data_IF_715522766055
#
_entry.id   IF_715522766055
#
_cell.length_a   1.000
_cell.length_b   1.000
_cell.length_c   1.000
_cell.angle_alpha   90.00
_cell.angle_beta   90.00
_cell.angle_gamma   90.00
#
_symmetry.space_group_name_H-M   'P 1'
#
loop_
_entity.id
_entity.type
_entity.pdbx_description
1 polymer ?
#
# COMPACT_ATOMS: atom_id res chain seq x y z
N UNK A 1 -3.55 -39.39 -4.85
CA UNK A 1 -3.74 -38.49 -3.86
C UNK A 1 -3.71 -37.25 -5.00
N UNK A 2 -4.66 -36.57 -5.43
CA UNK A 2 -4.00 -35.65 -5.73
C UNK A 2 -3.96 -34.36 -5.22
N UNK A 3 -2.43 -33.80 -5.13
CA UNK A 3 -2.53 -32.67 -4.31
C UNK A 3 -2.83 -32.00 -4.86
N UNK A 4 -3.86 -30.97 -4.72
CA UNK A 4 -4.46 -29.53 -5.01
C UNK A 4 -3.57 -29.00 -4.56
N UNK A 5 -2.50 -28.21 -5.31
CA UNK A 5 -1.76 -27.33 -5.21
C UNK A 5 -2.35 -26.04 -6.10
N UNK A 6 -3.21 -25.57 -4.85
CA UNK A 6 -3.87 -24.03 -4.72
C UNK A 6 -2.76 -23.31 -4.98
N UNK A 7 -2.64 -23.07 -6.60
CA UNK A 7 -1.50 -21.94 -7.25
C UNK A 7 -1.71 -20.93 -6.25
N UNK A 8 -0.66 -20.38 -5.76
CA UNK A 8 -0.23 -18.91 -4.48
C UNK A 8 -0.79 -17.73 -5.77
N UNK A 9 -1.79 -17.35 -5.61
CA UNK A 9 -2.21 -15.87 -5.92
C UNK A 9 -1.09 -14.65 -6.10
N UNK A 10 -0.70 -15.14 -5.19
CA UNK A 10 0.67 -13.78 -4.58
C UNK A 10 1.72 -14.26 -4.14
N UNK A 11 2.48 -13.80 -4.25
CA UNK A 11 4.16 -14.29 -4.00
C UNK A 11 4.50 -13.07 -2.88
N UNK A 12 4.54 -13.65 -1.70
CA UNK A 12 4.85 -12.57 -0.56
C UNK A 12 5.80 -13.37 0.33
N UNK A 13 6.50 -12.77 1.22
CA UNK A 13 7.47 -13.40 2.12
C UNK A 13 7.21 -12.46 3.59
N UNK A 14 7.08 -13.39 4.40
CA UNK A 14 7.35 -12.83 5.68
C UNK A 14 8.50 -12.79 6.42
N UNK A 15 8.93 -11.59 6.91
CA UNK A 15 10.17 -11.75 7.91
C UNK A 15 9.62 -11.47 9.50
N UNK A 16 10.56 -12.31 10.59
CA UNK A 16 9.92 -11.94 11.67
C UNK A 16 11.03 -12.91 12.63
N UNK A 17 11.45 -11.97 13.81
CA UNK A 17 11.18 -10.75 14.05
C UNK A 17 12.26 -9.92 13.19
N UNK A 18 11.90 -8.52 12.74
CA UNK A 18 12.43 -7.43 11.90
C UNK A 18 12.41 -5.90 12.82
N UNK A 19 13.19 -5.51 13.12
CA UNK A 19 13.39 -4.06 13.99
C UNK A 19 12.56 -3.43 12.87
N UNK A 20 12.20 -1.88 13.51
CA UNK A 20 11.22 -0.42 13.00
C UNK A 20 12.61 -0.21 12.20
N UNK A 21 13.71 -0.14 12.46
CA UNK A 21 15.13 0.50 12.27
C UNK A 21 15.17 0.19 10.68
N UNK A 22 15.25 -1.28 11.21
CA UNK A 22 15.66 -2.63 9.88
C UNK A 22 14.40 -2.36 8.69
N UNK A 23 13.12 -2.51 9.18
CA UNK A 23 12.16 -1.85 8.18
C UNK A 23 12.16 -0.26 7.40
N UNK A 24 12.11 0.64 8.56
CA UNK A 24 12.92 2.15 7.57
C UNK A 24 14.00 1.78 6.86
N UNK A 25 15.37 1.19 6.97
CA UNK A 25 16.08 1.26 5.64
C UNK A 25 15.67 0.32 4.85
N UNK A 26 14.83 -0.65 5.06
CA UNK A 26 14.66 -1.77 3.65
C UNK A 26 13.68 -1.15 3.01
N UNK A 27 12.70 0.42 3.43
CA UNK A 27 11.71 1.05 2.55
C UNK A 27 11.94 2.34 2.46
N UNK A 28 13.40 2.37 2.46
CA UNK A 28 14.00 3.49 1.73
C UNK A 28 15.35 2.81 0.79
N UNK A 29 15.87 1.95 0.94
CA UNK A 29 16.52 1.21 -0.08
C UNK A 29 15.24 0.77 -1.23
N UNK A 30 14.31 -0.02 -1.00
CA UNK A 30 13.12 -0.07 -2.05
C UNK A 30 12.43 0.81 -2.59
N UNK A 31 12.57 1.77 -2.27
CA UNK A 31 11.76 3.42 -2.59
C UNK A 31 11.69 3.23 -4.08
N UNK A 32 12.76 3.34 -4.83
CA UNK A 32 12.99 3.68 -6.56
C UNK A 32 12.56 1.45 -7.15
N UNK A 33 12.65 1.03 -6.04
CA UNK A 33 12.40 -0.27 -6.89
C UNK A 33 10.62 -0.68 -6.37
N UNK A 34 10.20 -0.08 -7.67
CA UNK A 34 8.40 -0.15 -7.08
C UNK A 34 7.68 -1.72 -7.00
N UNK A 35 8.23 -2.73 -7.73
CA UNK A 35 8.22 -4.26 -8.34
C UNK A 35 7.70 -4.72 -6.71
N UNK A 36 8.44 -4.10 -5.48
CA UNK A 36 7.60 -5.02 -4.55
C UNK A 36 6.55 -4.29 -3.21
N UNK A 37 6.18 -4.57 -2.67
CA UNK A 37 4.90 -3.72 -1.57
C UNK A 37 5.46 -4.62 -0.29
N UNK A 38 5.75 -3.17 0.77
CA UNK A 38 6.02 -3.69 1.66
C UNK A 38 4.84 -3.26 3.40
N UNK A 39 4.67 -4.12 4.31
CA UNK A 39 3.90 -4.31 5.02
C UNK A 39 4.82 -4.76 6.55
N UNK A 40 4.58 -3.51 7.59
CA UNK A 40 4.93 -3.81 8.67
C UNK A 40 4.00 -3.42 9.97
N UNK A 41 4.51 -4.47 10.66
CA UNK A 41 3.18 -4.63 11.68
C UNK A 41 3.92 -5.26 13.30
N UNK A 42 4.13 -4.52 13.90
CA UNK A 42 4.83 -5.22 15.26
C UNK A 42 5.85 -6.18 15.61
N UNK A 43 6.60 -5.89 14.42
CA UNK A 43 8.25 -6.52 14.23
C UNK A 43 7.83 -8.14 12.82
N UNK A 44 6.72 -7.48 12.31
CA UNK A 44 6.15 -8.44 11.07
C UNK A 44 6.69 -7.36 10.34
N UNK A 45 7.44 -8.17 8.79
CA UNK A 45 8.01 -7.41 7.73
C UNK A 45 7.06 -8.34 6.54
N UNK A 46 6.16 -7.69 6.10
CA UNK A 46 5.87 -8.57 4.74
C UNK A 46 6.19 -8.19 3.39
N UNK A 47 6.61 -8.69 2.25
CA UNK A 47 7.13 -8.17 1.14
C UNK A 47 6.84 -8.68 0.08
N UNK A 48 5.87 -8.28 -0.23
CA UNK A 48 4.65 -8.69 -1.33
C UNK A 48 5.30 -8.68 -2.86
N UNK A 49 5.37 -9.40 -4.13
CA UNK A 49 5.69 -9.18 -5.24
C UNK A 49 4.32 -9.25 -5.86
N UNK A 50 3.78 -8.59 -6.45
CA UNK A 50 2.39 -8.70 -7.28
C UNK A 50 2.42 -9.21 -8.23
N UNK A 51 1.55 -10.34 -8.61
CA UNK A 51 1.12 -10.91 -9.89
C UNK A 51 0.46 -9.74 -10.98
N UNK A 52 0.45 -10.44 -11.87
CA UNK A 52 -0.25 -9.60 -12.89
C UNK A 52 -1.76 -9.44 -12.90
N UNK A 53 -2.37 -10.29 -11.87
CA UNK A 53 -3.91 -10.76 -11.52
C UNK A 53 -4.18 -9.33 -10.99
N UNK A 54 -3.35 -9.27 -9.82
CA UNK A 54 -2.88 -8.38 -8.90
C UNK A 54 -2.88 -6.96 -9.08
N UNK A 55 -2.23 -6.84 -10.17
CA UNK A 55 -2.16 -5.58 -10.65
C UNK A 55 -3.04 -5.11 -11.66
N UNK A 56 -4.28 -6.39 -12.82
CA UNK A 56 -4.69 -5.99 -13.36
C UNK A 56 -6.24 -5.44 -12.48
N UNK A 57 -6.23 -5.71 -11.08
CA UNK A 57 -7.41 -5.60 -10.56
C UNK A 57 -7.29 -4.83 -10.12
N UNK A 58 -6.23 -3.94 -9.05
CA UNK A 58 -5.50 -3.05 -8.96
C UNK A 58 -5.99 -1.79 -9.73
N UNK A 59 -5.55 -1.62 -11.19
CA UNK A 59 -5.65 -0.40 -11.78
C UNK A 59 -7.34 -0.39 -12.61
N UNK A 60 -8.17 -1.69 -12.71
CA UNK A 60 -9.12 -1.64 -12.77
C UNK A 60 -10.10 -0.62 -12.13
N UNK A 61 -9.73 -0.93 -10.87
CA UNK A 61 -10.69 -0.56 -9.51
C UNK A 61 -10.01 1.12 -9.54
N UNK A 62 -8.55 1.11 -9.70
CA UNK A 62 -8.27 2.61 -9.39
C UNK A 62 -8.82 4.13 -10.62
N UNK A 63 -9.26 2.89 -11.89
CA UNK A 63 -9.28 3.77 -12.93
C UNK A 63 -10.75 3.89 -12.46
N UNK A 64 -11.90 2.83 -12.16
CA UNK A 64 -13.26 3.19 -11.59
C UNK A 64 -13.47 4.93 -10.75
N UNK A 65 -12.61 4.21 -9.36
CA UNK A 65 -12.53 5.62 -8.68
C UNK A 65 -11.90 7.08 -9.39
N UNK A 66 -10.62 7.04 -10.39
CA UNK A 66 -11.05 8.05 -11.15
C UNK A 66 -11.83 8.51 -11.93
N UNK A 67 -12.83 8.08 -12.56
CA UNK A 67 -13.80 7.84 -13.38
C UNK A 67 -14.67 8.72 -12.86
N UNK A 68 -15.08 7.91 -11.10
CA UNK A 68 -16.18 8.50 -10.65
C UNK A 68 -16.09 9.83 -10.01
N UNK A 69 -14.49 10.41 -9.37
CA UNK A 69 -14.14 11.46 -9.09
C UNK A 69 -14.53 12.42 -9.83
N UNK A 70 -13.88 12.40 -11.01
CA UNK A 70 -14.06 13.29 -12.39
C UNK A 70 -15.74 13.86 -12.67
N UNK A 71 -16.45 12.61 -13.09
CA UNK A 71 -17.87 12.42 -13.09
C UNK A 71 -19.02 13.57 -11.93
N UNK A 72 -18.18 13.06 -10.93
CA UNK A 72 -18.42 13.87 -9.43
C UNK A 72 -18.37 15.23 -9.98
N UNK A 73 -17.18 15.40 -10.34
CA UNK A 73 -16.81 17.48 -10.07
C UNK A 73 -15.67 17.42 -9.18
N UNK A 74 -15.41 16.42 -8.85
CA UNK A 74 -13.91 16.29 -7.55
C UNK A 74 -13.08 16.41 -8.09
N UNK A 75 -11.95 17.36 -7.26
CA UNK A 75 -10.23 17.14 -8.00
C UNK A 75 -9.92 15.64 -7.02
N UNK A 76 -8.62 14.77 -7.56
CA UNK A 76 -8.20 13.75 -7.45
C UNK A 76 -6.99 13.94 -7.50
N UNK A 77 -5.81 13.34 -6.49
CA UNK A 77 -4.77 13.30 -6.53
C UNK A 77 -4.42 11.61 -6.30
N UNK A 78 -4.16 10.83 -7.56
CA UNK A 78 -3.42 9.62 -7.31
C UNK A 78 -2.23 9.27 -7.19
N UNK A 79 -2.42 8.38 -6.11
CA UNK A 79 -0.75 7.95 -5.59
C UNK A 79 -0.65 6.37 -5.12
N UNK A 80 0.19 5.77 -6.13
CA UNK A 80 0.27 4.35 -6.61
C UNK A 80 1.44 3.63 -5.92
N UNK A 81 2.50 4.49 -5.30
CA UNK A 81 3.79 4.11 -4.47
C UNK A 81 4.46 4.62 -3.55
N UNK A 82 2.88 5.18 -2.44
CA UNK A 82 3.06 6.08 -1.07
C UNK A 82 3.59 4.68 -0.14
N UNK A 83 4.18 4.97 1.10
CA UNK A 83 5.03 4.11 1.92
C UNK A 83 4.47 4.85 2.88
N UNK A 84 3.06 4.80 3.69
CA UNK A 84 2.52 5.25 4.78
C UNK A 84 3.38 5.31 6.28
N UNK A 85 4.01 5.70 6.90
CA UNK A 85 5.05 5.33 8.01
C UNK A 85 4.72 6.13 9.23
N UNK A 86 4.29 5.90 10.05
CA UNK A 86 4.32 5.88 12.09
C UNK A 86 5.09 5.80 12.29
N UNK A 87 6.17 6.10 12.75
CA UNK A 87 6.75 5.99 13.81
C UNK A 87 6.36 5.71 15.45
N UNK A 88 5.60 6.58 15.28
CA UNK A 88 4.75 6.57 16.81
C UNK A 88 4.15 4.95 17.49
N UNK A 89 3.34 4.03 16.56
CA UNK A 89 2.93 3.57 16.63
C UNK A 89 3.72 1.92 15.69
N UNK A 90 4.95 2.14 15.67
CA UNK A 90 5.78 1.46 14.39
C UNK A 90 5.11 0.64 13.52
N UNK A 91 4.21 1.49 12.37
CA UNK A 91 3.32 0.60 11.73
C UNK A 91 4.01 1.33 10.38
N UNK A 92 3.88 0.45 9.16
CA UNK A 92 3.99 1.01 7.78
C UNK A 92 3.63 0.35 6.60
N UNK A 93 2.86 0.82 6.18
CA UNK A 93 2.21 -0.09 4.50
C UNK A 93 2.42 0.94 3.69
N UNK A 94 2.45 0.21 2.25
CA UNK A 94 1.95 0.08 0.83
C UNK A 94 1.13 -0.08 0.87
N UNK A 95 0.33 0.94 0.10
CA UNK A 95 -1.47 0.20 -0.32
C UNK A 95 -1.24 0.20 -2.20
N UNK A 96 -2.00 -0.67 -2.59
CA UNK A 96 -2.10 -1.07 -4.08
C UNK A 96 -2.57 0.04 -4.94
N UNK A 97 -3.07 1.45 -3.77
CA UNK A 97 -3.63 2.50 -4.83
C UNK A 97 -4.17 3.04 -3.62
N UNK A 98 -4.09 4.80 -3.29
CA UNK A 98 -4.44 5.92 -2.52
C UNK A 98 -4.77 6.58 -3.60
N UNK A 99 -5.96 7.85 -2.95
CA UNK A 99 -6.52 8.81 -3.49
C UNK A 99 -6.50 9.49 -2.40
N UNK A 100 -6.30 11.00 -2.69
CA UNK A 100 -6.38 12.07 -2.21
C UNK A 100 -7.72 12.74 -3.41
N UNK A 101 -8.88 12.74 -2.05
CA UNK A 101 -10.39 13.42 -2.85
C UNK A 101 -10.60 15.25 -1.80
N UNK A 102 -11.23 14.94 -0.73
CA UNK A 102 -11.29 15.67 0.18
C UNK A 102 -9.93 16.78 0.31
N UNK A 103 -9.16 16.32 0.61
CA UNK A 103 -7.80 16.24 1.26
C UNK A 103 -6.68 16.70 0.19
N UNK A 104 -7.31 16.44 -1.35
CA UNK A 104 -6.47 16.74 -2.40
C UNK A 104 -5.87 18.55 -2.16
N UNK A 105 -6.46 19.19 -2.33
CA UNK A 105 -5.67 20.69 -1.96
C UNK A 105 -4.83 20.93 -1.38
N UNK A 106 -4.59 20.35 0.21
CA UNK A 106 -3.90 20.59 0.79
C UNK A 106 -2.14 19.69 0.21
N UNK A 107 -2.65 18.45 -0.25
CA UNK A 107 -1.62 17.56 -0.88
C UNK A 107 -1.27 17.76 -2.29
N UNK A 108 -1.97 18.82 -3.28
CA UNK A 108 -1.90 18.87 -4.52
C UNK A 108 -0.13 19.51 -5.09
N UNK A 109 0.61 20.02 -4.61
CA UNK A 109 1.75 20.66 -5.08
C UNK A 109 2.99 19.51 -3.86
N UNK A 110 2.42 18.92 -3.12
CA UNK A 110 3.48 18.22 -2.42
C UNK A 110 3.95 16.69 -3.37
N UNK A 111 5.01 16.33 -3.13
CA UNK A 111 6.15 15.25 -4.12
C UNK A 111 6.07 13.68 -3.02
N UNK A 112 6.01 14.66 -1.98
CA UNK A 112 5.80 13.04 -1.39
C UNK A 112 5.01 13.44 0.24
N UNK A 113 4.91 12.60 0.91
CA UNK A 113 3.93 12.73 2.12
C UNK A 113 4.31 11.57 2.92
N UNK A 114 4.41 12.40 4.26
CA UNK A 114 5.42 12.29 5.52
C UNK A 114 4.12 12.54 6.65
N UNK A 115 4.24 11.56 7.27
CA UNK A 115 2.50 11.39 8.52
C UNK A 115 3.60 11.70 9.75
N UNK A 116 4.82 11.57 9.92
CA UNK A 116 5.68 11.80 10.72
C UNK A 116 5.70 13.03 11.10
N UNK A 117 5.58 14.24 10.14
CA UNK A 117 5.72 14.79 10.07
C UNK A 117 4.43 16.14 9.88
N UNK A 118 3.08 15.39 10.18
CA UNK A 118 2.03 15.67 10.45
C UNK A 118 1.25 16.14 8.62
N UNK A 119 2.06 15.26 7.65
CA UNK A 119 0.89 15.54 6.43
C UNK A 119 -0.01 14.09 6.69
N UNK A 120 -1.12 14.94 5.81
CA UNK A 120 -2.68 13.90 5.68
C UNK A 120 -2.74 12.77 5.64
N UNK A 121 -3.20 11.64 6.05
CA UNK A 121 -3.28 10.48 5.02
C UNK A 121 -4.28 10.43 3.42
N UNK A 122 -3.86 9.58 2.89
CA UNK A 122 -5.10 9.67 1.75
C UNK A 122 -6.61 9.49 2.34
N UNK A 123 -7.90 9.85 1.57
CA UNK A 123 -9.02 9.73 1.91
C UNK A 123 -9.52 8.09 1.58
N UNK A 124 -9.13 7.58 0.75
CA UNK A 124 -8.94 6.49 0.40
C UNK A 124 -7.61 5.65 0.36
N UNK A 125 -7.41 4.65 0.47
CA UNK A 125 -6.77 3.33 0.00
C UNK A 125 -7.54 2.26 -0.19
N UNK A 126 -6.62 1.96 -1.31
CA UNK A 126 -7.01 -0.05 -2.00
C UNK A 126 -6.02 -0.73 -1.57
N UNK A 127 -6.99 -2.53 -1.16
CA UNK A 127 -6.56 -3.53 -1.75
C UNK A 127 -6.39 -4.10 -2.37
N UNK A 128 -6.19 -4.70 -2.96
CA UNK A 128 -5.89 -5.99 -3.46
C UNK A 128 -5.63 -7.24 -2.87
N UNK A 129 -6.83 -8.34 -2.62
CA UNK A 129 -6.62 -9.76 -1.73
C UNK A 129 -7.25 -10.59 -2.62
N UNK A 130 -6.63 -11.05 -3.65
CA UNK A 130 -7.04 -12.28 -4.11
C UNK A 130 -6.66 -13.49 -3.47
N UNK A 131 -5.75 -13.77 -2.69
CA UNK A 131 -5.46 -15.08 -1.66
C UNK A 131 -5.60 -14.70 -0.25
N UNK A 132 -6.69 -14.65 0.83
CA UNK A 132 -6.43 -14.43 2.11
C UNK A 132 -5.56 -14.14 2.55
N UNK A 133 -4.56 -13.01 2.82
CA UNK A 133 -3.17 -12.30 2.97
C UNK A 133 -3.04 -12.69 4.28
N UNK A 134 -1.76 -12.91 4.95
CA UNK A 134 -0.91 -13.41 5.67
C UNK A 134 -1.52 -12.38 6.87
N UNK A 135 -1.65 -10.92 6.93
CA UNK A 135 -1.47 -9.51 7.52
C UNK A 135 -2.56 -9.20 7.57
N UNK A 136 -3.37 -9.16 8.74
CA UNK A 136 -4.46 -8.15 8.94
C UNK A 136 -3.98 -6.47 8.54
N UNK A 137 -4.14 -5.93 7.44
CA UNK A 137 -3.97 -4.83 7.06
C UNK A 137 -4.85 -3.42 7.71
N UNK A 138 -5.74 -4.50 7.44
CA UNK A 138 -6.94 -3.08 8.34
C UNK A 138 -6.33 -2.55 9.70
N UNK A 139 -5.83 -3.43 10.35
CA UNK A 139 -5.13 -2.96 11.49
C UNK A 139 -4.32 -1.75 11.53
N UNK A 140 -4.03 -1.56 10.50
CA UNK A 140 -2.39 -0.67 10.40
C UNK A 140 -2.99 0.59 9.57
N UNK A 141 -4.36 1.42 9.32
CA UNK A 141 -4.60 2.27 8.86
C UNK A 141 -5.52 2.87 9.98
#
# INVERSE_FOLDING_TARGET
METLTKTQAENYIILYPISWETFGRMSEELRENSTKRLVYDGGYLQIMSPLMQHENNNWFIARLIFIMAEEWNLNIKSVGSLTLKRDDIQKGIEPDACFYLQNEAEVRNKQHIDLNKGDIPPDLAIEIDITNSSMDKLNIY
#
